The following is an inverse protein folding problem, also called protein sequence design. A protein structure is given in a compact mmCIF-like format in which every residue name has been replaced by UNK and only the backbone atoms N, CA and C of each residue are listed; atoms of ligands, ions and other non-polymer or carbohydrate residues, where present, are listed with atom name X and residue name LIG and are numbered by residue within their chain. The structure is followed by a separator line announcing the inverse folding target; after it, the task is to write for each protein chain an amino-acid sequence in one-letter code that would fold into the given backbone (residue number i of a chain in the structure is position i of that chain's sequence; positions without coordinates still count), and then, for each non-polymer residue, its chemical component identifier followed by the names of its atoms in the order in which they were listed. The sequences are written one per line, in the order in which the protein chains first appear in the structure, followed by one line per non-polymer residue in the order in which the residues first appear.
data_IF_858039285386
#
_entry.id   IF_858039285386
#
_cell.length_a   1.000
_cell.length_b   1.000
_cell.length_c   1.000
_cell.angle_alpha   90.00
_cell.angle_beta   90.00
_cell.angle_gamma   90.00
#
_symmetry.space_group_name_H-M   'P 1'
#
loop_
_entity.id
_entity.type
_entity.pdbx_description
1 polymer ?
#
# COMPACT_ATOMS: atom_id res chain seq x y z
N UNK A 1 -0.49 -32.37 -6.57
CA UNK A 1 -1.84 -31.92 -5.86
C UNK A 1 -2.21 -31.24 -5.50
N UNK A 2 -3.49 -30.04 -6.44
CA UNK A 2 -3.95 -28.69 -6.14
C UNK A 2 -4.59 -28.71 -4.94
N UNK A 3 -4.71 -29.11 -3.72
CA UNK A 3 -5.98 -28.79 -3.18
C UNK A 3 -6.64 -27.54 -3.74
N UNK A 4 -7.81 -28.02 -4.29
CA UNK A 4 -8.91 -26.36 -4.57
C UNK A 4 -10.06 -26.58 -3.83
N UNK A 5 -9.23 -25.95 -2.57
CA UNK A 5 -9.83 -25.25 -1.43
C UNK A 5 -10.77 -23.96 -1.94
N UNK A 6 -11.64 -23.68 -2.27
CA UNK A 6 -12.54 -22.33 -2.34
C UNK A 6 -11.83 -21.44 -1.19
N UNK A 7 -12.58 -20.29 -1.27
CA UNK A 7 -12.73 -19.17 -0.40
C UNK A 7 -12.58 -19.67 1.09
N UNK A 8 -11.95 -19.81 1.91
CA UNK A 8 -11.20 -20.09 3.46
C UNK A 8 -11.87 -18.80 4.16
N UNK A 9 -13.33 -19.10 4.78
CA UNK A 9 -14.01 -18.51 5.79
C UNK A 9 -13.32 -18.32 7.33
N UNK A 10 -13.94 -17.06 7.84
CA UNK A 10 -13.12 -17.06 9.30
C UNK A 10 -14.18 -18.88 10.05
N UNK A 11 -14.83 -19.21 9.34
CA UNK A 11 -15.51 -20.58 9.54
C UNK A 11 -15.09 -21.52 9.33
N UNK A 12 -14.69 -21.63 8.69
CA UNK A 12 -13.97 -22.98 7.89
C UNK A 12 -12.24 -23.04 8.55
N UNK A 13 -11.64 -22.10 8.53
CA UNK A 13 -10.25 -21.82 9.40
C UNK A 13 -10.56 -22.32 10.55
N UNK A 14 -12.05 -22.00 11.14
CA UNK A 14 -11.94 -22.48 12.70
C UNK A 14 -11.94 -23.98 12.99
N UNK A 15 -12.87 -24.47 11.99
CA UNK A 15 -12.98 -26.16 11.46
C UNK A 15 -11.67 -26.72 11.19
N UNK A 16 -10.42 -26.37 10.42
CA UNK A 16 -9.33 -26.52 10.37
C UNK A 16 -8.26 -25.35 10.21
N UNK A 17 -7.79 -25.39 11.66
CA UNK A 17 -6.55 -24.56 11.94
C UNK A 17 -5.84 -24.68 11.50
N UNK A 18 -5.38 -23.29 10.85
CA UNK A 18 -4.01 -22.88 9.59
C UNK A 18 -2.79 -23.07 10.59
N UNK A 19 -1.96 -24.08 9.82
CA UNK A 19 -0.71 -24.60 10.45
C UNK A 19 0.57 -23.55 9.60
N UNK A 20 0.94 -22.44 11.03
CA UNK A 20 2.53 -21.63 10.63
C UNK A 20 3.65 -22.65 10.50
N UNK A 21 3.86 -22.04 9.64
CA UNK A 21 5.31 -22.44 9.47
C UNK A 21 6.22 -21.79 10.10
N UNK A 22 7.37 -22.62 10.92
CA UNK A 22 8.31 -22.09 12.02
C UNK A 22 9.49 -21.74 10.97
N UNK A 23 10.36 -20.63 10.68
CA UNK A 23 11.92 -20.37 10.21
C UNK A 23 12.06 -19.95 10.78
N UNK A 24 13.89 -20.21 10.48
CA UNK A 24 14.64 -19.31 10.98
C UNK A 24 14.60 -17.84 10.75
N UNK A 25 14.78 -16.78 11.95
CA UNK A 25 14.84 -15.23 11.55
C UNK A 25 15.04 -14.80 10.74
N UNK A 26 16.85 -14.99 10.31
CA UNK A 26 17.08 -14.77 8.84
C UNK A 26 16.74 -14.79 7.50
N UNK A 27 15.81 -16.19 7.80
CA UNK A 27 14.82 -16.44 6.66
C UNK A 27 14.10 -15.62 6.41
N UNK A 28 13.24 -15.45 7.65
CA UNK A 28 11.83 -14.63 7.77
C UNK A 28 12.53 -13.03 7.11
N UNK A 29 13.74 -12.29 7.70
CA UNK A 29 14.40 -11.07 7.33
C UNK A 29 14.11 -11.25 5.70
N UNK A 30 14.93 -12.19 4.98
CA UNK A 30 14.82 -12.29 3.79
C UNK A 30 13.58 -12.74 3.01
N UNK A 31 12.63 -13.21 3.18
CA UNK A 31 11.25 -13.63 2.28
C UNK A 31 10.80 -11.68 2.94
N UNK A 32 11.08 -10.74 3.97
CA UNK A 32 10.29 -9.94 4.14
C UNK A 32 11.04 -9.24 3.40
N UNK A 33 12.35 -8.60 3.02
CA UNK A 33 13.05 -8.38 2.25
C UNK A 33 12.58 -8.37 0.66
N UNK A 34 12.45 -9.80 0.22
CA UNK A 34 12.33 -9.93 -0.94
C UNK A 34 10.72 -9.81 -0.92
N UNK A 35 9.88 -10.00 -0.58
CA UNK A 35 8.25 -9.41 -0.75
C UNK A 35 8.03 -8.09 -0.91
N UNK A 36 8.50 -6.94 -0.06
CA UNK A 36 9.08 -5.35 -0.64
C UNK A 36 9.96 -5.29 -1.66
N UNK A 37 10.64 -6.20 -1.99
CA UNK A 37 11.28 -5.66 -3.81
C UNK A 37 10.28 -6.70 -4.68
N UNK A 38 8.93 -7.52 -4.27
CA UNK A 38 8.13 -7.78 -5.07
C UNK A 38 7.08 -6.19 -5.69
N UNK A 39 6.65 -6.09 -4.19
CA UNK A 39 5.82 -4.65 -4.15
C UNK A 39 6.16 -3.54 -4.79
N UNK A 40 7.92 -3.08 -4.82
CA UNK A 40 8.09 -2.06 -5.30
C UNK A 40 7.96 -2.79 -7.13
N UNK A 41 8.46 -3.60 -7.10
CA UNK A 41 8.21 -3.61 -8.60
C UNK A 41 7.08 -3.92 -10.17
N UNK A 42 5.78 -4.61 -9.02
CA UNK A 42 4.47 -4.33 -8.83
C UNK A 42 3.82 -2.91 -9.24
N UNK A 43 4.31 -1.64 -8.29
CA UNK A 43 4.18 -0.29 -8.57
C UNK A 43 4.66 0.06 -9.26
N UNK A 44 5.88 0.15 -10.55
CA UNK A 44 7.27 0.31 -10.86
C UNK A 44 5.76 0.13 -12.65
N UNK A 45 5.75 -1.07 -12.58
CA UNK A 45 4.44 -1.83 -13.53
C UNK A 45 3.17 -1.28 -13.56
N UNK A 46 2.47 -0.52 -12.48
CA UNK A 46 1.66 0.06 -12.81
C UNK A 46 1.56 1.07 -12.95
N UNK A 47 2.32 1.83 -12.50
CA UNK A 47 2.82 3.31 -12.81
C UNK A 47 3.03 3.53 -14.37
N UNK A 48 3.23 2.38 -15.06
CA UNK A 48 3.13 2.41 -16.57
C UNK A 48 1.47 2.66 -16.90
N UNK A 49 0.46 2.03 -16.55
CA UNK A 49 -0.55 1.72 -16.61
C UNK A 49 -1.56 2.91 -15.79
N UNK A 50 -1.14 4.66 -16.04
CA UNK A 50 -1.79 5.42 -15.96
C UNK A 50 -3.12 5.67 -16.53
N UNK A 51 -4.17 5.07 -15.91
CA UNK A 51 -5.16 5.65 -15.95
C UNK A 51 -5.89 5.14 -14.89
N UNK A 52 -5.88 5.22 -13.73
CA UNK A 52 -6.42 5.19 -12.19
C UNK A 52 -8.11 5.24 -12.18
N UNK A 53 -8.53 4.09 -12.58
CA UNK A 53 -10.11 3.74 -12.69
C UNK A 53 -10.55 3.63 -11.47
N UNK A 54 -10.36 5.07 -10.50
CA UNK A 54 -11.20 5.38 -9.39
C UNK A 54 -12.04 6.00 -10.18
N UNK A 55 -13.09 5.41 -10.84
CA UNK A 55 -14.47 5.10 -11.13
C UNK A 55 -14.95 6.84 -10.45
N UNK A 56 -14.58 7.46 -10.53
CA UNK A 56 -16.04 8.76 -10.82
C UNK A 56 -17.03 8.44 -11.27
N UNK A 57 -17.71 8.10 -9.81
CA UNK A 57 -19.20 7.71 -10.52
C UNK A 57 -19.75 8.79 -10.92
N UNK A 58 -19.85 8.75 -12.15
CA UNK A 58 -20.63 9.83 -13.33
C UNK A 58 -22.48 10.07 -12.94
N UNK A 59 -22.34 10.84 -12.26
CA UNK A 59 -24.00 10.56 -11.81
C UNK A 59 -24.33 11.43 -13.39
N UNK A 60 -24.28 10.64 -14.20
CA UNK A 60 -25.23 10.43 -15.72
C UNK A 60 -26.31 10.40 -15.43
N UNK A 61 -27.64 11.05 -15.39
CA UNK A 61 -28.97 10.78 -15.15
C UNK A 61 -29.80 12.22 -15.00
N UNK A 62 -29.72 13.00 -15.42
CA UNK A 62 -30.73 14.17 -15.64
C UNK A 62 -30.08 15.42 -16.78
N UNK A 63 -30.06 14.79 -17.42
CA UNK A 63 -30.67 15.73 -18.96
C UNK A 63 -31.63 16.65 -18.81
N UNK A 64 -31.02 18.15 -18.92
CA UNK A 64 -31.76 18.98 -19.43
C UNK A 64 -33.10 19.34 -19.10
N UNK A 65 -32.90 19.74 -17.67
CA UNK A 65 -34.37 20.55 -17.39
C UNK A 65 -34.07 21.58 -16.49
N UNK A 66 -33.22 22.86 -17.00
CA UNK A 66 -33.20 24.46 -16.82
C UNK A 66 -34.37 25.02 -16.20
N UNK A 67 -35.64 24.07 -15.75
CA UNK A 67 -36.53 24.72 -14.79
C UNK A 67 -36.67 23.78 -13.71
N UNK A 68 -36.07 23.13 -13.25
CA UNK A 68 -36.15 22.89 -11.60
C UNK A 68 -35.22 23.71 -10.49
N UNK A 69 -34.07 24.38 -11.06
CA UNK A 69 -33.67 25.66 -10.64
C UNK A 69 -34.89 26.38 -9.45
N UNK A 70 -35.84 26.41 -9.96
CA UNK A 70 -37.08 27.60 -9.41
C UNK A 70 -37.75 26.71 -7.87
N UNK A 71 -37.88 25.37 -8.43
CA UNK A 71 -38.65 24.92 -7.14
C UNK A 71 -37.88 25.08 -5.60
N UNK A 72 -36.86 24.63 -5.29
CA UNK A 72 -36.20 24.24 -4.13
C UNK A 72 -36.33 26.16 -3.89
N UNK A 73 -37.17 26.62 -4.21
CA UNK A 73 -37.50 27.97 -2.60
C UNK A 73 -38.43 27.57 -2.09
N UNK A 74 -38.44 26.24 -1.43
CA UNK A 74 -39.11 25.99 -0.23
C UNK A 74 -38.76 24.86 0.67
N UNK A 75 -38.59 25.08 2.06
CA UNK A 75 -38.25 24.42 3.01
C UNK A 75 -36.92 23.37 3.02
N UNK A 76 -35.98 24.20 3.71
CA UNK A 76 -35.79 23.49 5.09
C UNK A 76 -33.79 24.47 5.37
N UNK A 77 -34.04 24.88 6.65
CA UNK A 77 -33.04 25.54 7.30
C UNK A 77 -32.12 26.37 6.56
N UNK A 78 -31.82 27.95 6.36
CA UNK A 78 -30.99 28.71 5.98
C UNK A 78 -29.63 28.82 6.50
N UNK A 79 -28.77 27.63 6.73
CA UNK A 79 -27.62 27.62 6.55
C UNK A 79 -27.63 29.48 6.89
N UNK A 80 -27.25 30.16 7.91
CA UNK A 80 -26.62 31.50 7.84
C UNK A 80 -25.01 31.49 7.66
N UNK A 81 -24.88 32.59 7.21
CA UNK A 81 -23.26 32.58 6.72
C UNK A 81 -22.50 32.67 8.40
N UNK A 82 -23.26 33.01 9.09
CA UNK A 82 -22.46 32.58 10.76
C UNK A 82 -22.59 31.51 11.13
N UNK A 83 -23.16 29.88 10.37
CA UNK A 83 -22.94 28.86 10.14
C UNK A 83 -21.63 28.60 9.91
N UNK A 84 -21.52 28.76 8.34
CA UNK A 84 -20.40 28.64 7.65
C UNK A 84 -19.24 28.85 8.31
N UNK A 85 -19.11 30.52 8.66
CA UNK A 85 -17.99 31.04 9.32
C UNK A 85 -17.35 30.13 10.94
N UNK A 86 -18.70 30.10 11.52
CA UNK A 86 -18.53 28.82 12.88
C UNK A 86 -17.17 27.52 12.18
N UNK A 87 -18.15 27.53 11.25
CA UNK A 87 -17.39 26.18 11.08
C UNK A 87 -15.76 26.17 10.39
N UNK A 88 -16.07 27.30 9.37
CA UNK A 88 -14.63 28.09 9.30
C UNK A 88 -13.42 28.26 10.27
N UNK A 89 -14.09 28.85 11.23
CA UNK A 89 -13.13 29.21 12.46
C UNK A 89 -12.73 27.80 13.28
N UNK A 90 -13.72 26.82 13.53
CA UNK A 90 -13.72 25.16 13.88
C UNK A 90 -12.42 24.89 13.13
N UNK A 91 -12.46 24.97 11.72
CA UNK A 91 -11.47 24.28 11.11
C UNK A 91 -10.04 24.68 11.09
N UNK A 92 -9.94 26.52 11.61
CA UNK A 92 -8.50 27.33 11.49
C UNK A 92 -8.35 27.35 12.96
N UNK A 93 -8.74 27.06 13.98
CA UNK A 93 -8.67 27.24 15.53
C UNK A 93 -7.50 26.25 15.78
N UNK A 94 -6.86 25.00 15.80
CA UNK A 94 -6.05 24.45 15.92
C UNK A 94 -4.88 24.32 14.92
N UNK A 95 -3.81 25.12 14.48
CA UNK A 95 -2.99 25.24 13.24
C UNK A 95 -1.41 25.22 14.59
N UNK A 96 -1.66 25.19 15.58
CA UNK A 96 -0.64 24.97 16.50
C UNK A 96 -0.70 23.48 16.30
N UNK A 97 -1.10 22.51 16.20
CA UNK A 97 -0.80 21.05 16.15
C UNK A 97 -0.14 21.13 14.88
N UNK A 98 1.20 21.50 14.87
CA UNK A 98 2.01 21.04 14.02
C UNK A 98 3.05 20.11 14.53
N UNK A 99 2.41 19.12 13.98
CA UNK A 99 3.03 17.74 14.39
C UNK A 99 4.44 17.47 14.13
N UNK A 100 5.02 17.87 15.53
CA UNK A 100 6.86 17.59 14.43
C UNK A 100 6.90 16.48 14.55
N UNK A 101 6.40 15.67 14.03
CA UNK A 101 6.55 14.40 13.46
C UNK A 101 7.20 14.09 12.01
N UNK A 102 6.44 15.41 11.43
CA UNK A 102 6.76 15.43 9.79
C UNK A 102 8.37 16.39 9.70
N UNK A 103 8.71 17.09 11.15
CA UNK A 103 9.85 18.00 10.71
C UNK A 103 10.93 16.98 11.31
N UNK A 104 10.86 15.47 11.85
CA UNK A 104 11.81 14.69 12.40
C UNK A 104 12.20 13.59 11.05
N UNK A 105 11.22 13.41 10.84
CA UNK A 105 10.66 12.40 9.42
C UNK A 105 11.56 12.93 8.38
N UNK A 106 11.63 14.44 7.77
CA UNK A 106 12.56 14.69 6.91
C UNK A 106 14.11 14.76 7.05
N UNK A 107 14.27 14.94 8.31
CA UNK A 107 15.58 15.19 8.82
C UNK A 107 16.21 13.92 9.03
N UNK A 108 15.74 12.98 8.80
CA UNK A 108 16.03 11.47 9.12
C UNK A 108 16.96 10.94 7.80
N UNK A 109 18.03 10.63 7.57
CA UNK A 109 18.46 10.19 6.70
C UNK A 109 18.26 8.89 5.81
N UNK A 110 17.39 7.84 6.49
CA UNK A 110 17.03 6.69 6.33
C UNK A 110 15.79 7.04 5.44
N UNK A 111 15.03 8.22 5.62
CA UNK A 111 13.64 8.62 4.38
C UNK A 111 14.61 9.18 3.44
N UNK A 112 16.03 9.44 3.43
CA UNK A 112 16.20 10.11 1.88
C UNK A 112 16.80 8.49 0.98
N UNK A 113 17.23 7.49 1.61
CA UNK A 113 17.30 6.07 0.77
C UNK A 113 16.38 5.82 -0.11
N UNK A 114 16.65 5.46 -1.52
CA UNK A 114 15.78 5.24 -2.49
C UNK A 114 15.93 3.35 -2.09
N UNK A 115 15.05 3.19 -1.78
CA UNK A 115 14.64 1.80 -1.10
C UNK A 115 15.06 -0.01 -1.89
N UNK A 116 14.84 0.63 -3.35
CA UNK A 116 14.35 0.00 -4.45
C UNK A 116 16.49 -0.33 -4.93
N UNK A 117 16.74 0.29 -4.59
CA UNK A 117 18.34 0.64 -4.91
C UNK A 117 19.03 -0.41 -3.83
N UNK A 118 18.93 0.20 -2.84
CA UNK A 118 19.51 -0.61 -1.52
C UNK A 118 19.46 -1.80 -1.56
N UNK A 119 17.60 -2.28 -1.79
CA UNK A 119 17.37 -4.21 -1.43
C UNK A 119 18.34 -4.46 -3.02
N UNK A 120 18.08 -3.74 -4.13
CA UNK A 120 18.94 -4.21 -5.12
C UNK A 120 20.72 -4.73 -4.76
N UNK A 121 21.42 -3.48 -4.02
CA UNK A 121 22.65 -3.57 -4.00
C UNK A 121 23.11 -4.77 -2.69
N UNK A 122 22.01 -4.98 -1.88
CA UNK A 122 21.56 -5.89 -0.77
C UNK A 122 21.77 -6.84 -1.14
N UNK A 123 20.99 -7.18 -1.93
CA UNK A 123 20.80 -8.93 -2.44
C UNK A 123 22.28 -8.77 -3.20
N UNK A 124 22.64 -8.15 -4.26
CA UNK A 124 24.06 -8.29 -4.80
C UNK A 124 24.86 -8.88 -3.97
N UNK A 125 25.22 -7.52 -2.85
CA UNK A 125 26.26 -8.02 -2.26
C UNK A 125 26.33 -9.07 -1.01
N UNK A 126 24.91 -9.14 -1.00
CA UNK A 126 24.91 -10.34 -0.39
C UNK A 126 25.04 -11.84 -1.06
N UNK A 127 25.06 -11.98 -2.45
CA UNK A 127 25.41 -13.14 -3.22
C UNK A 127 26.61 -13.26 -3.12
N UNK A 128 27.70 -12.17 -3.18
CA UNK A 128 28.97 -11.89 -3.44
C UNK A 128 29.60 -12.86 -1.99
N UNK A 129 28.92 -11.56 -1.03
CA UNK A 129 29.74 -11.87 0.66
C UNK A 129 29.46 -13.87 1.08
N UNK A 130 28.05 -14.36 1.23
CA UNK A 130 28.14 -15.38 1.48
C UNK A 130 26.60 -16.00 0.58
N UNK A 131 27.25 -16.64 -1.07
CA UNK A 131 26.10 -17.24 -1.91
C UNK A 131 25.65 -18.75 -1.05
N UNK A 132 26.36 -19.32 -0.62
CA UNK A 132 25.92 -20.67 -0.04
C UNK A 132 24.66 -20.15 0.94
N UNK A 133 25.07 -19.56 1.58
CA UNK A 133 23.64 -19.51 3.00
C UNK A 133 22.74 -18.77 2.16
N UNK A 134 22.84 -17.61 0.96
CA UNK A 134 21.88 -17.28 0.38
C UNK A 134 21.15 -17.87 -0.44
N UNK A 135 21.84 -18.95 -0.90
CA UNK A 135 21.17 -20.56 -1.65
C UNK A 135 20.69 -21.35 -0.68
N UNK A 136 20.92 -21.29 0.47
CA UNK A 136 20.19 -22.30 1.50
C UNK A 136 18.88 -21.36 2.28
N UNK A 137 18.77 -20.20 2.40
CA UNK A 137 17.44 -19.59 2.27
C UNK A 137 16.99 -19.57 1.56
N UNK A 138 17.00 -19.29 0.37
CA UNK A 138 16.14 -19.72 -0.90
C UNK A 138 15.51 -21.15 -0.79
N UNK A 139 16.14 -22.22 -0.57
CA UNK A 139 15.16 -23.61 -0.59
C UNK A 139 13.74 -23.05 0.35
N UNK A 140 13.98 -21.90 1.81
CA UNK A 140 13.03 -22.00 2.27
C UNK A 140 12.37 -21.12 1.87
N UNK A 141 12.00 -20.49 0.51
CA UNK A 141 10.90 -19.30 0.20
C UNK A 141 10.01 -19.75 -0.89
N UNK A 142 9.13 -19.08 -1.07
CA UNK A 142 7.75 -19.00 -1.94
C UNK A 142 8.69 -19.23 -3.18
N UNK A 143 7.88 -19.31 -4.51
CA UNK A 143 8.64 -18.76 -5.32
C UNK A 143 8.42 -17.84 -6.11
N UNK A 144 7.50 -16.77 -5.70
CA UNK A 144 7.32 -15.24 -5.99
C UNK A 144 8.83 -14.49 -5.69
N UNK A 145 9.11 -14.86 -4.02
CA UNK A 145 10.61 -14.12 -3.86
C UNK A 145 11.49 -15.20 -4.48
N UNK A 146 12.13 -16.61 -4.30
CA UNK A 146 13.10 -16.40 -5.51
C UNK A 146 13.04 -16.01 -6.45
N UNK A 147 12.14 -15.52 -7.28
CA UNK A 147 12.10 -14.88 -8.61
C UNK A 147 12.38 -13.36 -8.67
N UNK A 148 11.85 -13.01 -7.26
CA UNK A 148 12.19 -11.27 -7.44
C UNK A 148 13.69 -11.34 -7.23
N UNK A 149 14.39 -11.72 -6.31
CA UNK A 149 16.04 -12.11 -6.18
C UNK A 149 16.92 -12.57 -7.25
N UNK A 150 15.79 -13.65 -8.35
CA UNK A 150 16.53 -13.96 -8.98
C UNK A 150 16.97 -13.00 -10.22
N UNK A 151 15.65 -11.60 -10.05
CA UNK A 151 15.61 -10.91 -11.09
C UNK A 151 16.42 -10.10 -11.12
N UNK A 152 16.86 -9.76 -9.79
CA UNK A 152 18.13 -8.84 -9.44
C UNK A 152 18.99 -9.45 -9.66
N UNK A 153 19.55 -10.37 -9.26
CA UNK A 153 20.52 -11.16 -9.44
C UNK A 153 21.42 -11.42 -11.10
N UNK A 154 20.67 -11.27 -11.87
CA UNK A 154 20.87 -11.55 -13.32
C UNK A 154 20.87 -10.36 -14.11
N UNK A 155 20.91 -9.52 -13.55
CA UNK A 155 21.22 -7.83 -14.07
C UNK A 155 22.45 -8.10 -14.07
#
# INVERSE_FOLDING_TARGET
MKSHEGITTRSKAKSAPDQWVMLPLPTKIVALLADALTEIQEQVLAADDEDSDWEEVQADGIENDKEFLYSVSTSSGKATDEQLEAMVKVFNEDQDDQYVDGLLSVADPLNQINLANYLVDFFVSFSQSDRQFLDHICKSLSQSQRSAIQLVLKR
#
